data_IF_523435158494
#
_entry.id   IF_523435158494
#
_cell.length_a   1.000
_cell.length_b   1.000
_cell.length_c   1.000
_cell.angle_alpha   90.00
_cell.angle_beta   90.00
_cell.angle_gamma   90.00
#
_symmetry.space_group_name_H-M   'P 1'
#
loop_
_entity.id
_entity.type
_entity.pdbx_description
1 polymer ?
#
# COMPACT_ATOMS: atom_id res chain seq x y z
N UNK A 1 -22.73 -9.81 -10.12
CA UNK A 1 -23.48 -8.83 -10.60
C UNK A 1 -23.61 -7.84 -9.63
N UNK A 2 -22.92 -6.82 -10.08
CA UNK A 2 -23.06 -5.73 -10.03
C UNK A 2 -23.47 -4.41 -9.05
N UNK A 3 -22.88 -3.62 -8.63
CA UNK A 3 -22.89 -2.42 -8.16
C UNK A 3 -21.43 -2.26 -7.90
N UNK A 4 -20.84 -1.27 -8.73
CA UNK A 4 -21.04 0.14 -8.84
C UNK A 4 -21.31 0.98 -8.02
N UNK A 5 -20.58 1.26 -7.12
CA UNK A 5 -20.72 2.31 -6.27
C UNK A 5 -19.85 3.24 -7.19
N UNK A 6 -20.71 3.96 -8.17
CA UNK A 6 -21.07 5.14 -8.52
C UNK A 6 -19.73 6.39 -8.03
N UNK A 7 -19.44 6.40 -9.33
CA UNK A 7 -18.06 7.57 -9.49
C UNK A 7 -19.00 8.49 -10.02
N UNK A 8 -19.88 9.48 -9.06
CA UNK A 8 -20.49 10.67 -9.40
C UNK A 8 -20.74 11.13 -7.87
N UNK A 9 -19.40 11.27 -6.92
CA UNK A 9 -19.93 12.81 -5.99
C UNK A 9 -19.27 13.79 -6.02
N UNK A 10 -19.96 14.62 -6.49
CA UNK A 10 -19.31 16.44 -6.50
C UNK A 10 -18.35 16.21 -7.09
N UNK A 11 -17.55 16.46 -8.56
CA UNK A 11 -16.85 17.56 -9.08
C UNK A 11 -16.96 18.85 -8.53
N UNK A 12 -17.35 19.39 -8.15
CA UNK A 12 -17.58 20.86 -7.49
C UNK A 12 -16.45 21.26 -7.00
N UNK A 13 -15.60 22.14 -7.40
CA UNK A 13 -14.52 23.07 -7.02
C UNK A 13 -14.36 23.11 -5.47
N UNK A 14 -13.12 22.01 -5.34
CA UNK A 14 -12.46 22.31 -3.59
C UNK A 14 -11.77 23.36 -3.61
N UNK A 15 -11.80 24.35 -2.59
CA UNK A 15 -10.91 25.57 -2.84
C UNK A 15 -9.40 25.04 -2.36
N UNK A 16 -8.45 25.54 -2.75
CA UNK A 16 -6.89 25.21 -2.88
C UNK A 16 -6.27 26.03 -1.28
N UNK A 17 -7.05 26.21 -0.28
CA UNK A 17 -6.61 26.54 0.80
C UNK A 17 -6.26 25.01 2.32
N UNK A 18 -5.81 25.11 2.68
CA UNK A 18 -5.34 24.32 3.98
C UNK A 18 -6.76 24.53 4.31
N UNK A 19 -7.08 23.39 4.95
CA UNK A 19 -8.30 23.44 5.76
C UNK A 19 -8.18 24.33 7.07
N UNK A 20 -9.39 24.94 7.31
CA UNK A 20 -8.88 25.64 8.55
C UNK A 20 -9.44 25.12 9.75
N UNK A 21 -9.00 25.52 11.10
CA UNK A 21 -9.04 24.75 11.90
C UNK A 21 -10.71 24.21 12.42
N UNK A 22 -11.77 25.14 11.73
CA UNK A 22 -12.80 24.85 11.75
C UNK A 22 -13.31 23.61 10.79
N UNK A 23 -12.69 23.10 9.66
CA UNK A 23 -12.94 21.92 9.09
C UNK A 23 -12.42 20.38 10.27
N UNK A 24 -11.33 20.79 10.59
CA UNK A 24 -10.49 19.94 11.17
C UNK A 24 -11.13 19.35 12.24
N UNK A 25 -12.03 20.39 13.21
CA UNK A 25 -12.69 20.09 14.46
C UNK A 25 -13.68 19.49 14.26
N UNK A 26 -14.39 19.94 13.26
CA UNK A 26 -15.79 18.60 12.60
C UNK A 26 -15.37 17.26 12.41
N UNK A 27 -14.22 17.10 11.73
CA UNK A 27 -14.17 16.56 10.78
C UNK A 27 -13.47 15.25 11.82
N UNK A 28 -12.91 16.03 12.90
CA UNK A 28 -12.52 15.25 14.31
C UNK A 28 -13.38 14.54 15.61
N UNK A 29 -14.10 15.31 15.41
CA UNK A 29 -15.43 14.61 16.92
C UNK A 29 -16.36 13.53 15.79
N UNK A 30 -16.38 12.95 16.90
CA UNK A 30 -17.67 12.04 16.36
C UNK A 30 -19.31 12.61 16.90
N UNK A 31 -20.09 13.42 16.56
CA UNK A 31 -21.45 14.07 17.04
C UNK A 31 -22.47 12.89 17.57
N UNK A 32 -22.12 11.52 17.25
CA UNK A 32 -23.01 10.58 17.70
C UNK A 32 -22.65 9.94 19.07
N UNK A 33 -21.44 10.42 19.57
CA UNK A 33 -20.69 9.72 20.93
C UNK A 33 -20.43 10.74 21.93
N UNK A 34 -21.53 11.10 23.00
CA UNK A 34 -21.71 12.14 23.71
C UNK A 34 -20.34 11.92 24.71
N UNK A 35 -20.34 13.30 25.54
CA UNK A 35 -20.05 12.80 27.42
C UNK A 35 -20.46 11.94 27.85
N UNK A 36 -21.79 12.33 27.76
CA UNK A 36 -23.27 12.04 28.82
C UNK A 36 -22.91 10.06 28.23
N UNK A 37 -22.90 9.43 27.12
CA UNK A 37 -22.65 8.45 27.19
C UNK A 37 -21.53 7.23 27.99
N UNK A 38 -20.75 7.89 29.03
CA UNK A 38 -19.84 7.70 29.90
C UNK A 38 -20.15 7.59 31.20
N UNK A 39 -21.27 8.57 31.59
CA UNK A 39 -21.94 8.59 33.12
C UNK A 39 -22.59 7.10 33.44
N UNK A 40 -22.81 6.12 32.45
CA UNK A 40 -23.09 4.93 32.52
C UNK A 40 -22.24 4.07 32.61
N UNK A 41 -22.41 2.66 33.35
CA UNK A 41 -20.78 2.02 33.99
C UNK A 41 -20.43 0.95 32.55
N UNK A 42 -21.88 0.84 32.57
CA UNK A 42 -22.26 -0.24 31.05
C UNK A 42 -21.56 -0.03 30.00
N UNK A 43 -21.76 1.34 29.72
CA UNK A 43 -21.95 1.74 28.63
C UNK A 43 -20.06 2.33 28.65
N UNK A 44 -19.88 2.48 29.80
CA UNK A 44 -18.78 2.86 29.77
C UNK A 44 -17.78 1.84 29.43
N UNK A 45 -17.71 0.45 30.22
CA UNK A 45 -17.25 -0.49 29.73
C UNK A 45 -17.39 -1.27 28.55
N UNK A 46 -18.45 -1.00 27.64
CA UNK A 46 -18.67 -1.26 26.71
C UNK A 46 -18.00 -0.55 25.67
N UNK A 47 -17.55 0.65 25.70
CA UNK A 47 -16.36 1.61 25.16
C UNK A 47 -15.29 1.25 25.29
N UNK A 48 -14.53 1.27 26.12
CA UNK A 48 -13.54 0.29 26.53
C UNK A 48 -13.10 -0.80 25.86
N UNK A 49 -13.94 -1.45 26.03
CA UNK A 49 -13.96 -3.03 25.28
C UNK A 49 -13.49 -2.54 23.73
N UNK A 50 -14.13 -1.74 22.85
CA UNK A 50 -14.39 -1.22 21.74
C UNK A 50 -12.85 -0.42 21.37
N UNK A 51 -12.74 0.44 22.31
CA UNK A 51 -11.19 0.75 22.36
C UNK A 51 -10.14 0.26 22.58
N UNK A 52 -9.89 -0.59 23.14
CA UNK A 52 -9.04 -1.88 23.18
C UNK A 52 -8.99 -2.75 21.71
N UNK A 53 -10.20 -2.84 21.45
CA UNK A 53 -10.11 -4.07 19.99
C UNK A 53 -9.83 -2.68 18.85
N UNK A 54 -10.23 -1.87 18.75
CA UNK A 54 -9.63 -0.68 17.47
C UNK A 54 -8.13 -0.61 17.72
N UNK A 55 -7.07 -0.26 19.18
CA UNK A 55 -5.96 -0.25 19.64
C UNK A 55 -5.53 -1.03 19.10
N UNK A 56 -5.66 -2.47 19.52
CA UNK A 56 -4.80 -3.58 19.05
C UNK A 56 -4.79 -3.81 17.55
N UNK A 57 -5.99 -3.64 16.86
CA UNK A 57 -6.56 -3.92 15.23
C UNK A 57 -5.59 -2.75 14.26
N UNK A 58 -5.98 -1.24 14.98
CA UNK A 58 -4.78 -0.08 14.59
C UNK A 58 -3.55 -0.72 14.58
N UNK A 59 -2.54 -1.12 15.68
CA UNK A 59 -1.57 -1.61 15.71
C UNK A 59 -1.30 -3.13 14.51
N UNK A 60 -2.25 -3.85 14.75
CA UNK A 60 -1.96 -5.27 13.56
C UNK A 60 -2.20 -4.06 12.12
N UNK A 61 -2.95 -3.03 11.78
CA UNK A 61 -2.84 -2.87 10.38
C UNK A 61 -1.78 -2.53 9.98
N UNK A 62 -1.14 -1.71 10.92
CA UNK A 62 -0.05 -0.87 10.67
C UNK A 62 1.35 -1.65 10.66
N UNK A 63 1.79 -2.74 11.27
CA UNK A 63 1.97 -4.08 11.23
C UNK A 63 2.49 -4.55 9.73
N UNK A 64 1.02 -4.82 9.43
CA UNK A 64 0.86 -5.39 7.93
C UNK A 64 1.08 -4.04 6.44
N UNK A 65 1.46 -3.13 7.17
CA UNK A 65 1.66 -2.29 6.29
C UNK A 65 3.46 -2.08 6.09
N UNK A 66 3.86 -2.08 7.43
CA UNK A 66 5.23 -1.70 7.62
C UNK A 66 6.29 -3.30 6.92
N UNK A 67 5.49 -4.50 6.88
CA UNK A 67 5.72 -5.33 6.75
C UNK A 67 5.89 -5.54 4.91
N UNK A 68 4.67 -5.14 4.80
CA UNK A 68 4.81 -4.49 2.77
C UNK A 68 5.79 -3.99 2.52
N UNK A 69 6.18 -2.86 3.31
CA UNK A 69 7.67 -2.12 2.94
C UNK A 69 9.01 -2.79 3.21
N UNK A 70 8.95 -4.11 3.87
CA UNK A 70 9.99 -4.53 4.13
C UNK A 70 10.21 -5.40 2.81
N UNK A 71 8.93 -6.56 2.52
CA UNK A 71 9.32 -7.07 1.38
C UNK A 71 9.44 -6.39 -0.10
N UNK A 72 8.89 -5.59 -0.40
CA UNK A 72 9.18 -4.47 -1.18
C UNK A 72 10.99 -3.95 -1.72
N UNK A 73 11.22 -3.88 -0.19
CA UNK A 73 13.00 -3.82 -0.05
C UNK A 73 13.59 -5.17 -0.22
N UNK A 74 13.41 -5.88 -0.03
CA UNK A 74 13.77 -7.41 -0.17
C UNK A 74 13.83 -7.75 -1.85
N UNK A 75 12.54 -7.39 -2.15
CA UNK A 75 12.70 -7.87 -3.94
C UNK A 75 13.44 -7.14 -4.71
N UNK A 76 12.83 -5.53 -4.23
CA UNK A 76 13.95 -4.61 -4.93
C UNK A 76 15.28 -4.86 -4.77
N UNK A 77 16.07 -5.11 -3.84
CA UNK A 77 17.52 -5.58 -3.68
C UNK A 77 17.85 -6.77 -4.34
N UNK A 78 17.12 -7.81 -4.69
CA UNK A 78 17.34 -9.17 -5.35
C UNK A 78 17.02 -9.07 -6.59
N UNK A 79 16.30 -8.01 -7.28
CA UNK A 79 15.90 -8.26 -8.78
C UNK A 79 17.37 -7.18 -8.99
N UNK A 80 17.94 -5.86 -8.17
CA UNK A 80 18.82 -4.83 -8.57
C UNK A 80 19.96 -5.70 -8.50
N UNK A 81 20.33 -7.08 -7.71
CA UNK A 81 21.38 -7.05 -8.10
C UNK A 81 21.18 -8.10 -9.12
N UNK A 82 20.60 -8.77 -8.89
CA UNK A 82 20.39 -10.15 -10.85
C UNK A 82 20.19 -9.01 -11.80
N UNK A 83 20.20 -7.86 -11.67
CA UNK A 83 20.42 -6.95 -13.17
C UNK A 83 21.70 -6.42 -13.04
N UNK A 84 22.24 -6.61 -12.35
CA UNK A 84 23.31 -5.95 -11.98
C UNK A 84 24.43 -7.20 -12.68
N UNK A 85 23.92 -8.16 -12.05
CA UNK A 85 24.75 -9.61 -12.40
C UNK A 85 24.61 -9.59 -14.38
N UNK A 86 23.87 -9.47 -14.89
CA UNK A 86 23.34 -9.70 -16.06
C UNK A 86 23.28 -8.72 -16.54
N UNK A 87 23.99 -7.24 -16.50
CA UNK A 87 24.58 -6.26 -16.94
C UNK A 87 26.04 -6.14 -17.17
N UNK A 88 26.30 -7.15 -15.96
CA UNK A 88 28.04 -7.45 -16.01
C UNK A 88 28.23 -8.44 -16.81
N UNK A 89 27.58 -9.55 -17.14
CA UNK A 89 28.00 -10.93 -17.84
C UNK A 89 27.52 -10.11 -19.54
N UNK A 90 27.11 -8.90 -20.00
CA UNK A 90 27.45 -8.55 -21.36
C UNK A 90 28.92 -7.89 -21.77
N UNK A 91 29.72 -7.79 -20.40
CA UNK A 91 30.84 -6.67 -20.86
C UNK A 91 32.07 -7.81 -20.63
N UNK A 92 31.60 -9.36 -20.63
CA UNK A 92 32.59 -10.61 -20.69
C UNK A 92 32.25 -11.34 -22.11
N UNK A 93 33.58 -11.74 -22.22
CA UNK A 93 33.27 -12.58 -23.70
C UNK A 93 32.11 -13.66 -23.65
N UNK A 94 30.90 -13.64 -24.09
CA UNK A 94 29.39 -14.56 -23.92
C UNK A 94 29.67 -15.63 -24.40
N UNK A 95 30.45 -16.03 -25.17
CA UNK A 95 30.70 -17.18 -26.22
C UNK A 95 30.93 -18.63 -24.74
N UNK A 96 31.06 -18.17 -23.68
CA UNK A 96 31.56 -19.23 -22.69
C UNK A 96 29.97 -19.51 -21.91
N UNK A 97 28.84 -18.87 -21.78
CA UNK A 97 28.19 -18.75 -21.31
C UNK A 97 27.20 -19.88 -21.84
N UNK A 98 26.79 -21.01 -20.98
CA UNK A 98 25.85 -22.03 -21.96
C UNK A 98 24.43 -21.19 -21.76
N UNK A 99 23.63 -21.17 -23.05
CA UNK A 99 22.34 -20.76 -23.38
C UNK A 99 21.33 -20.85 -22.29
N UNK A 100 21.12 -22.43 -21.75
CA UNK A 100 20.41 -23.10 -20.53
C UNK A 100 20.72 -22.27 -18.97
N UNK A 101 21.96 -21.72 -18.77
CA UNK A 101 22.11 -21.31 -17.87
C UNK A 101 21.39 -19.85 -18.27
N UNK A 102 21.79 -19.44 -19.17
CA UNK A 102 21.28 -17.72 -19.09
C UNK A 102 19.56 -17.50 -19.36
N UNK A 103 18.72 -18.66 -19.77
CA UNK A 103 17.89 -18.77 -19.76
C UNK A 103 17.14 -19.10 -18.42
N UNK A 104 17.73 -20.38 -17.58
CA UNK A 104 17.50 -20.76 -16.25
C UNK A 104 17.55 -19.13 -15.49
N UNK A 105 18.30 -18.40 -15.36
CA UNK A 105 18.55 -17.32 -14.25
C UNK A 105 17.29 -16.31 -15.20
N UNK A 106 16.94 -16.13 -16.28
CA UNK A 106 16.00 -14.98 -16.37
C UNK A 106 14.76 -15.94 -16.14
N UNK A 107 14.42 -16.90 -16.45
CA UNK A 107 13.44 -17.45 -16.10
C UNK A 107 13.28 -17.43 -14.00
N UNK A 108 14.37 -17.85 -13.38
CA UNK A 108 14.34 -17.10 -12.10
C UNK A 108 13.94 -15.78 -11.79
N UNK A 109 14.66 -14.59 -12.57
CA UNK A 109 13.86 -13.74 -12.05
C UNK A 109 12.72 -12.89 -12.47
N UNK A 110 12.40 -13.75 -13.53
CA UNK A 110 11.23 -13.16 -14.15
C UNK A 110 9.86 -14.19 -13.14
N UNK A 111 10.23 -14.72 -12.55
CA UNK A 111 9.50 -16.08 -11.08
C UNK A 111 9.55 -15.11 -10.36
N UNK A 112 10.53 -14.29 -10.03
CA UNK A 112 11.06 -13.46 -8.55
C UNK A 112 9.97 -12.20 -8.55
N UNK A 113 10.05 -11.73 -10.01
CA UNK A 113 8.84 -10.62 -10.12
C UNK A 113 7.68 -10.57 -10.41
N UNK A 114 7.45 -11.74 -10.44
CA UNK A 114 5.45 -12.49 -10.26
C UNK A 114 5.22 -12.85 -9.21
N UNK A 115 6.14 -13.31 -8.11
CA UNK A 115 6.14 -13.67 -6.69
C UNK A 115 5.57 -12.50 -5.92
N UNK A 116 6.68 -11.36 -6.15
CA UNK A 116 7.03 -9.94 -6.04
C UNK A 116 5.06 -9.63 -6.31
N UNK A 117 4.70 -9.28 -7.27
CA UNK A 117 3.58 -9.03 -7.57
C UNK A 117 2.17 -9.56 -6.95
N UNK A 118 2.23 -10.71 -6.58
CA UNK A 118 1.29 -11.44 -6.14
C UNK A 118 1.20 -11.22 -4.35
N UNK A 119 2.57 -10.58 -4.03
CA UNK A 119 2.83 -10.59 -2.29
C UNK A 119 1.94 -8.98 -2.40
N UNK A 120 2.55 -8.59 -2.83
CA UNK A 120 2.31 -6.92 -3.36
C UNK A 120 1.08 -6.44 -3.18
N UNK A 121 0.58 -7.78 -3.93
CA UNK A 121 -1.18 -7.31 -4.45
C UNK A 121 -1.96 -7.68 -2.82
N UNK A 122 -1.44 -8.88 -2.44
CA UNK A 122 -2.02 -9.43 -0.87
C UNK A 122 -1.83 -8.99 -0.42
N UNK A 123 -1.01 -7.93 0.35
CA UNK A 123 -0.86 -6.68 1.02
C UNK A 123 -1.73 -5.76 1.34
N UNK A 124 -1.84 -5.39 -0.31
CA UNK A 124 -3.05 -4.07 -0.44
C UNK A 124 -4.18 -4.76 -0.22
N UNK A 125 -4.95 -5.43 -0.48
CA UNK A 125 -6.10 -6.38 -0.39
C UNK A 125 -6.14 -6.21 1.30
N UNK A 126 -5.03 -6.74 1.70
CA UNK A 126 -5.31 -7.11 3.29
C UNK A 126 -5.52 -6.00 4.37
N UNK A 127 -4.65 -5.12 4.11
CA UNK A 127 -4.62 -3.94 4.39
C UNK A 127 -5.33 -2.57 3.97
N UNK A 128 -6.33 -2.76 2.88
CA UNK A 128 -7.07 -2.01 2.35
C UNK A 128 -8.57 -2.76 3.76
N UNK A 129 -8.92 -4.08 3.85
CA UNK A 129 -9.65 -4.89 4.24
C UNK A 129 -9.49 -4.23 5.95
N UNK A 130 -7.81 -4.58 6.16
CA UNK A 130 -8.06 -3.78 8.11
C UNK A 130 -8.13 -2.76 8.36
N UNK A 131 -7.63 -1.34 7.38
CA UNK A 131 -8.01 -0.43 7.55
C UNK A 131 -9.67 -0.02 7.45
N UNK A 132 -10.61 -0.66 6.47
CA UNK A 132 -12.00 -0.50 6.47
C UNK A 132 -12.43 -1.18 7.93
N UNK A 133 -12.15 -2.18 8.60
CA UNK A 133 -12.53 -2.70 10.14
C UNK A 133 -12.08 -1.45 11.00
N UNK A 134 -11.01 -0.84 11.23
CA UNK A 134 -10.79 0.12 11.63
C UNK A 134 -11.49 1.36 11.72
N UNK A 135 -11.91 1.71 10.92
CA UNK A 135 -13.36 2.75 10.61
C UNK A 135 -14.47 2.19 11.15
N UNK A 136 -14.69 1.69 10.83
CA UNK A 136 -16.09 0.60 11.83
C UNK A 136 -16.01 0.84 13.19
N UNK A 137 -14.93 0.34 13.33
CA UNK A 137 -14.84 1.06 14.62
C UNK A 137 -14.60 1.66 15.50
N UNK A 138 -13.72 2.86 14.95
CA UNK A 138 -13.94 4.07 15.04
C UNK A 138 -15.29 4.46 15.16
N UNK A 139 -15.74 4.81 14.30
CA UNK A 139 -17.33 4.94 14.21
C UNK A 139 -18.27 5.03 15.68
N UNK A 140 -17.68 4.10 16.47
CA UNK A 140 -18.07 3.89 17.88
C UNK A 140 -17.64 4.95 18.92
N UNK A 141 -16.76 5.36 18.39
CA UNK A 141 -15.30 6.01 19.21
C UNK A 141 -15.74 7.74 19.57
N UNK A 142 -15.64 8.62 20.41
CA UNK A 142 -15.57 10.17 20.55
C UNK A 142 -15.00 10.43 19.37
N UNK A 143 -13.66 10.38 18.81
CA UNK A 143 -12.79 11.06 17.74
C UNK A 143 -12.77 9.80 16.32
N UNK A 144 -12.69 10.54 15.63
CA UNK A 144 -12.72 9.77 13.63
C UNK A 144 -11.64 10.56 13.21
N UNK A 145 -10.26 10.17 14.02
CA UNK A 145 -8.67 10.84 13.34
C UNK A 145 -8.37 9.98 12.52
N UNK A 146 -8.36 8.99 12.22
CA UNK A 146 -7.96 7.94 10.53
C UNK A 146 -9.18 7.91 9.69
N UNK A 147 -10.42 7.62 10.20
CA UNK A 147 -11.57 7.71 9.24
C UNK A 147 -11.97 9.02 8.63
N UNK A 148 -11.88 10.40 9.47
CA UNK A 148 -12.35 11.19 8.95
C UNK A 148 -11.32 12.33 9.09
N UNK A 149 -10.31 12.93 9.91
CA UNK A 149 -10.00 14.26 10.40
C UNK A 149 -8.33 13.92 9.68
N UNK A 150 -7.86 13.05 9.44
CA UNK A 150 -6.74 12.59 8.58
C UNK A 150 -6.80 13.06 6.93
N UNK A 151 -7.97 12.37 6.62
CA UNK A 151 -8.38 12.87 4.96
C UNK A 151 -8.83 14.43 4.86
N UNK A 152 -9.25 15.18 5.86
CA UNK A 152 -9.31 16.47 5.35
C UNK A 152 -8.52 17.35 5.58
N UNK A 153 -7.24 16.75 6.25
CA UNK A 153 -5.77 17.19 6.03
C UNK A 153 -5.03 16.76 4.88
N UNK A 154 -5.39 15.33 4.64
CA UNK A 154 -3.71 15.24 3.21
C UNK A 154 -5.03 15.32 2.26
N UNK A 155 -6.25 15.96 1.62
CA UNK A 155 -7.04 15.67 0.81
C UNK A 155 -6.64 17.32 0.13
N UNK A 156 -6.30 18.37 0.46
CA UNK A 156 -5.76 19.33 -0.04
C UNK A 156 -4.80 19.82 -0.42
N UNK A 157 -3.80 18.84 -0.36
CA UNK A 157 -2.44 18.29 -0.58
C UNK A 157 -3.01 17.80 -2.41
N UNK A 158 -3.17 19.37 -3.21
CA UNK A 158 -3.29 18.68 -4.95
C UNK A 158 -2.44 17.69 -5.06
N UNK A 159 -1.27 17.13 -4.53
CA UNK A 159 -0.70 16.17 -5.12
C UNK A 159 -0.31 14.59 -4.42
N UNK A 160 -1.23 14.20 -3.68
CA UNK A 160 -1.48 13.20 -2.58
C UNK A 160 -1.94 12.28 -4.03
N UNK A 161 -0.71 11.16 -4.65
CA UNK A 161 -0.78 10.19 -5.29
C UNK A 161 -0.38 9.52 -4.60
N UNK A 162 -0.58 8.20 -3.90
CA UNK A 162 -1.40 7.13 -3.63
C UNK A 162 0.02 6.54 -4.35
N UNK A 163 1.39 6.19 -3.28
CA UNK A 163 2.53 5.70 -3.84
C UNK A 163 2.53 4.12 -4.19
N UNK A 164 0.97 4.12 -3.39
CA UNK A 164 0.42 2.51 -4.15
C UNK A 164 0.32 2.25 -5.58
N UNK A 165 -0.01 3.67 -6.77
CA UNK A 165 0.03 3.09 -7.96
C UNK A 165 1.04 2.90 -8.54
N UNK A 166 2.24 3.82 -8.08
CA UNK A 166 3.62 3.51 -8.48
C UNK A 166 4.20 2.11 -8.52
N UNK A 167 3.89 2.06 -7.01
CA UNK A 167 4.52 0.63 -6.62
C UNK A 167 3.61 -0.60 -7.25
N UNK A 168 2.57 -0.53 -7.75
CA UNK A 168 2.12 -1.89 -8.29
C UNK A 168 3.12 -1.98 -9.92
N UNK A 169 4.08 -0.96 -10.15
CA UNK A 169 4.04 -1.31 -12.01
C UNK A 169 5.93 -1.81 -11.29
N UNK A 170 6.46 -1.61 -10.27
CA UNK A 170 7.68 -1.74 -10.23
C UNK A 170 8.10 -2.86 -10.57
N UNK A 171 7.08 -4.82 -10.44
CA UNK A 171 7.62 -5.42 -10.62
C UNK A 171 7.63 -6.04 -11.89
N UNK A 172 6.72 -5.12 -12.75
CA UNK A 172 6.49 -5.30 -14.12
C UNK A 172 7.77 -4.57 -15.18
N UNK A 173 7.95 -3.71 -14.49
CA UNK A 173 9.33 -2.57 -14.74
C UNK A 173 10.53 -3.58 -14.67
N UNK A 174 10.60 -4.71 -14.12
CA UNK A 174 11.92 -5.22 -13.41
C UNK A 174 12.03 -6.63 -14.21
N UNK A 175 10.57 -7.17 -14.40
CA UNK A 175 10.45 -8.00 -15.81
C UNK A 175 10.89 -7.48 -17.08
N UNK A 176 10.63 -6.49 -17.11
CA UNK A 176 11.01 -5.62 -18.59
C UNK A 176 12.00 -5.93 -19.05
N UNK A 177 13.20 -4.86 -18.07
CA UNK A 177 14.08 -5.26 -17.69
C UNK A 177 15.27 -6.27 -17.76
N UNK A 178 14.78 -7.33 -17.00
CA UNK A 178 15.31 -8.45 -17.26
C UNK A 178 14.94 -9.10 -18.82
N UNK A 179 13.98 -9.15 -19.27
CA UNK A 179 13.75 -9.69 -20.56
C UNK A 179 14.73 -8.99 -21.79
N UNK A 180 14.77 -7.51 -21.58
CA UNK A 180 15.28 -6.95 -22.81
C UNK A 180 17.30 -7.09 -22.46
N UNK A 181 17.29 -7.51 -20.80
CA UNK A 181 18.74 -7.89 -21.08
C UNK A 181 19.24 -9.02 -20.92
N UNK A 182 18.14 -10.29 -21.19
CA UNK A 182 18.44 -11.43 -21.39
C UNK A 182 18.45 -11.97 -22.60
N UNK A 183 17.94 -10.65 -23.76
CA UNK A 183 17.75 -10.66 -24.88
C UNK A 183 19.11 -10.32 -25.40
N UNK A 184 19.50 -9.18 -24.71
CA UNK A 184 21.11 -8.58 -25.45
C UNK A 184 22.01 -9.32 -25.10
N UNK A 185 22.00 -10.22 -24.12
CA UNK A 185 23.07 -11.19 -23.42
C UNK A 185 23.24 -12.66 -24.88
N UNK A 186 22.05 -13.21 -25.16
CA UNK A 186 21.63 -14.02 -26.55
C UNK A 186 22.40 -13.78 -27.69
N UNK A 187 22.29 -12.10 -27.90
CA UNK A 187 22.42 -11.63 -28.92
C UNK A 187 23.95 -11.24 -29.07
N UNK A 188 24.77 -11.28 -27.88
CA UNK A 188 25.91 -10.78 -27.61
C UNK A 188 26.45 -11.96 -27.74
N UNK A 189 26.24 -13.15 -27.75
CA UNK A 189 26.76 -14.48 -27.61
C UNK A 189 27.35 -15.37 -28.88
#
# INVERSE_FOLDING_TARGET
MTAVHDDTVGRDALPASRPRGEDLDTALWNSAVTADAFTDEAVYRYHMAVMEQYRVYVESADRVSARRNTANAFFLSGNTALLTLLGAATTVETHRIPVAVIVCVLAAALCQCLIWGIQARSYRVLSSAKWAVVAELERRLPALAYSSAEWVTALPSRRYRPLTRIERWIPALFAALHLGMGIAVLLSG
#
